data_IF_631841382463
#
_entry.id   IF_631841382463
#
_cell.length_a   1.000
_cell.length_b   1.000
_cell.length_c   1.000
_cell.angle_alpha   90.00
_cell.angle_beta   90.00
_cell.angle_gamma   90.00
#
_symmetry.space_group_name_H-M   'P 1'
#
loop_
_entity.id
_entity.type
_entity.pdbx_description
1 polymer ?
#
# COMPACT_ATOMS: atom_id res chain seq x y z
N UNK A 1 5.71 -1.97 25.22
CA UNK A 1 6.57 -1.42 23.75
C UNK A 1 5.75 -1.57 22.62
N UNK A 2 5.86 0.00 21.82
CA UNK A 2 4.73 -0.42 20.62
C UNK A 2 6.03 -1.25 19.71
N UNK A 3 5.17 -2.03 18.71
CA UNK A 3 5.41 -3.49 17.86
C UNK A 3 6.59 -3.03 16.29
N UNK A 4 6.86 -1.47 16.47
CA UNK A 4 7.59 -1.05 15.66
C UNK A 4 8.86 -0.67 16.08
N UNK A 5 9.29 -0.53 17.48
CA UNK A 5 10.81 0.09 18.26
C UNK A 5 11.37 -1.84 18.08
N UNK A 6 11.15 -3.16 17.45
CA UNK A 6 11.42 -4.10 17.05
C UNK A 6 12.22 -3.84 15.83
N UNK A 7 12.14 -3.17 15.35
CA UNK A 7 12.44 -3.18 13.41
C UNK A 7 13.36 -1.84 13.54
N UNK A 8 13.81 -1.39 14.73
CA UNK A 8 14.50 -0.10 14.55
C UNK A 8 15.98 -0.83 14.25
N UNK A 9 16.92 -0.17 13.45
CA UNK A 9 17.84 -0.53 13.20
C UNK A 9 18.79 0.73 13.48
N UNK A 10 20.29 0.62 13.61
CA UNK A 10 21.52 2.32 13.64
C UNK A 10 21.84 2.05 11.93
N UNK A 11 21.27 2.48 11.65
CA UNK A 11 21.24 2.75 9.90
C UNK A 11 22.18 3.61 9.60
N UNK A 12 22.80 4.68 10.77
CA UNK A 12 23.93 5.20 10.30
C UNK A 12 25.35 4.85 10.88
N UNK A 13 25.10 3.75 11.69
CA UNK A 13 26.60 3.40 12.51
C UNK A 13 27.02 3.71 13.55
N UNK A 14 26.32 4.81 13.87
CA UNK A 14 26.52 5.37 15.37
C UNK A 14 26.69 4.36 16.93
N UNK A 15 26.12 3.70 16.45
CA UNK A 15 26.40 1.93 17.38
C UNK A 15 24.73 2.22 18.38
N UNK A 16 23.75 2.99 17.92
CA UNK A 16 22.05 3.21 18.74
C UNK A 16 21.48 3.54 17.38
N UNK A 17 19.86 2.98 17.22
CA UNK A 17 18.78 3.35 16.70
C UNK A 17 17.95 4.13 17.95
N UNK A 18 18.32 5.34 17.34
CA UNK A 18 17.65 6.80 17.51
C UNK A 18 16.22 7.03 16.39
N UNK A 19 15.00 6.76 16.93
CA UNK A 19 14.20 6.82 16.11
C UNK A 19 13.87 8.51 15.95
N UNK A 20 13.40 9.41 17.01
CA UNK A 20 13.54 10.11 17.43
C UNK A 20 14.23 11.10 16.94
N UNK A 21 15.26 11.29 17.19
CA UNK A 21 16.90 12.16 16.72
C UNK A 21 17.26 11.83 15.83
N UNK A 22 17.62 10.74 15.07
CA UNK A 22 18.37 10.72 14.02
C UNK A 22 17.51 10.25 12.76
N UNK A 23 17.31 10.96 11.50
CA UNK A 23 16.63 10.71 10.34
C UNK A 23 17.39 9.16 9.58
N UNK A 24 18.07 9.26 9.83
CA UNK A 24 18.34 7.91 8.67
C UNK A 24 18.29 6.76 9.64
N UNK A 25 18.08 6.68 10.87
CA UNK A 25 17.25 5.31 11.67
C UNK A 25 16.11 5.00 11.37
N UNK A 26 15.41 6.73 11.42
CA UNK A 26 13.91 6.59 10.90
C UNK A 26 13.68 6.04 9.82
N UNK A 27 14.48 6.41 8.05
CA UNK A 27 14.20 5.80 7.45
C UNK A 27 14.65 4.18 7.37
N UNK A 28 15.90 4.22 7.68
CA UNK A 28 16.09 2.97 7.81
C UNK A 28 15.46 1.87 8.31
N UNK A 29 14.73 2.14 9.29
CA UNK A 29 13.55 0.96 10.29
C UNK A 29 12.82 1.18 9.83
N UNK A 30 11.91 2.07 8.81
CA UNK A 30 11.14 2.09 8.18
C UNK A 30 11.19 1.42 7.11
N UNK A 31 12.33 1.44 6.40
CA UNK A 31 12.73 0.78 5.22
C UNK A 31 12.60 -0.85 5.75
N UNK A 32 13.25 -1.55 6.61
CA UNK A 32 13.55 -2.53 7.36
C UNK A 32 12.20 -3.29 7.71
N UNK A 33 11.30 -2.32 8.21
CA UNK A 33 10.02 -2.62 8.90
C UNK A 33 8.87 -3.39 7.32
N UNK A 34 9.52 -2.59 6.75
CA UNK A 34 8.40 -2.91 5.17
C UNK A 34 8.59 -4.20 4.30
N UNK A 35 10.88 -4.39 4.57
CA UNK A 35 10.83 -5.68 3.44
C UNK A 35 10.84 -7.15 4.66
N UNK A 36 10.77 -6.58 6.18
CA UNK A 36 10.23 -7.91 7.24
C UNK A 36 9.13 -8.61 7.25
N UNK A 37 7.97 -7.18 6.59
CA UNK A 37 6.33 -7.72 6.36
C UNK A 37 6.41 -7.84 4.61
N UNK A 38 7.48 -8.25 4.00
CA UNK A 38 7.14 -8.80 2.73
C UNK A 38 7.22 -7.92 1.80
N UNK A 39 7.80 -6.80 1.66
CA UNK A 39 7.85 -5.74 0.55
C UNK A 39 7.98 -5.87 -0.80
N UNK A 40 7.98 -5.92 -1.64
CA UNK A 40 8.27 -6.34 -2.89
C UNK A 40 8.38 -5.56 -3.67
N UNK A 41 9.83 -4.92 -3.71
CA UNK A 41 10.61 -3.34 -4.51
C UNK A 41 9.95 -3.78 -5.93
N UNK A 42 9.20 -2.59 -6.83
CA UNK A 42 8.93 -2.19 -7.96
C UNK A 42 7.85 -2.65 -8.45
N UNK A 43 7.18 -4.02 -7.63
CA UNK A 43 5.78 -4.29 -7.74
C UNK A 43 4.40 -2.91 -7.55
N UNK A 44 3.28 -2.85 -8.19
CA UNK A 44 2.81 -2.22 -8.00
C UNK A 44 1.66 -2.25 -6.37
N UNK A 45 1.71 -0.99 -5.85
CA UNK A 45 1.07 -1.08 -4.76
C UNK A 45 -0.14 -0.39 -5.30
N UNK A 46 -0.83 0.48 -5.82
CA UNK A 46 -2.32 0.60 -6.01
C UNK A 46 -2.54 1.43 -7.42
N UNK A 47 -3.41 0.42 -7.69
CA UNK A 47 -4.12 0.79 -9.26
C UNK A 47 -5.11 1.73 -9.32
N UNK A 48 -5.88 2.49 -10.06
CA UNK A 48 -6.45 3.56 -9.95
C UNK A 48 -7.73 2.66 -11.12
N UNK A 49 -9.12 2.22 -10.57
CA UNK A 49 -10.01 1.79 -11.78
C UNK A 49 -10.99 3.23 -12.28
N UNK A 50 -10.89 3.22 -13.61
CA UNK A 50 -11.25 4.35 -14.04
C UNK A 50 -12.88 3.98 -14.49
N UNK A 51 -13.58 4.68 -15.05
CA UNK A 51 -14.96 4.40 -14.97
C UNK A 51 -15.58 2.95 -14.63
N UNK A 52 -15.53 2.21 -13.05
CA UNK A 52 -16.04 1.63 -12.35
C UNK A 52 -16.90 0.78 -12.43
N UNK A 53 -17.49 -0.45 -12.82
CA UNK A 53 -18.40 -0.88 -13.25
C UNK A 53 -19.42 -1.09 -11.67
N UNK A 54 -20.51 -1.07 -11.73
CA UNK A 54 -21.24 -1.05 -10.74
C UNK A 54 -21.30 -2.72 -9.88
N UNK A 55 -21.09 -3.96 -10.64
CA UNK A 55 -20.50 -5.05 -10.73
C UNK A 55 -19.16 -4.82 -9.43
N UNK A 56 -18.66 -3.85 -9.58
CA UNK A 56 -16.88 -3.71 -8.51
C UNK A 56 -17.20 -4.00 -7.39
N UNK A 57 -18.65 -3.02 -7.25
CA UNK A 57 -19.22 -2.80 -5.58
C UNK A 57 -19.11 -4.07 -4.47
N UNK A 58 -19.61 -5.12 -5.45
CA UNK A 58 -19.64 -6.40 -4.95
C UNK A 58 -18.23 -7.31 -4.59
N UNK A 59 -17.46 -6.91 -5.34
CA UNK A 59 -15.75 -6.79 -4.73
C UNK A 59 -15.04 -6.72 -3.91
N UNK A 60 -15.89 -5.50 -2.86
CA UNK A 60 -15.02 -4.49 -2.20
C UNK A 60 -14.90 -5.47 -0.99
N UNK A 61 -13.34 -5.79 -0.75
CA UNK A 61 -12.71 -6.07 0.25
C UNK A 61 -12.47 -5.94 1.87
N UNK A 62 -12.93 -6.38 2.36
CA UNK A 62 -13.23 -5.76 4.14
C UNK A 62 -12.48 -6.43 4.69
N UNK A 63 -11.05 -6.96 4.16
CA UNK A 63 -10.08 -7.57 4.98
C UNK A 63 -8.84 -6.63 4.86
N UNK A 64 -7.99 -7.31 5.38
CA UNK A 64 -6.69 -6.43 6.00
C UNK A 64 -5.84 -6.89 4.72
N UNK A 65 -5.67 -7.95 3.93
CA UNK A 65 -5.34 -9.46 2.49
C UNK A 65 -6.00 -9.18 1.31
N UNK A 66 -5.05 -9.06 0.34
CA UNK A 66 -6.58 -9.12 -1.10
C UNK A 66 -6.92 -10.79 -1.16
N UNK A 67 -8.04 -10.34 -1.75
CA UNK A 67 -8.57 -11.66 -2.02
C UNK A 67 -9.82 -11.86 -3.30
N UNK A 68 -9.05 -10.89 -4.48
CA UNK A 68 -9.92 -10.59 -5.71
C UNK A 68 -8.88 -11.07 -6.57
N UNK A 69 -8.82 -12.78 -7.39
CA UNK A 69 -7.77 -12.82 -8.50
C UNK A 69 -7.83 -11.62 -9.47
N UNK A 70 -7.17 -11.10 -9.84
CA UNK A 70 -6.51 -10.04 -11.30
C UNK A 70 -7.59 -10.40 -12.49
N UNK A 71 -7.73 -11.38 -12.64
CA UNK A 71 -8.54 -12.45 -13.85
C UNK A 71 -9.81 -11.76 -13.34
N UNK A 72 -10.44 -12.06 -12.29
CA UNK A 72 -11.56 -11.66 -12.24
C UNK A 72 -12.28 -10.05 -12.27
N UNK A 73 -11.48 -9.28 -11.77
CA UNK A 73 -11.33 -7.83 -12.08
C UNK A 73 -11.21 -7.56 -13.70
N UNK A 74 -10.28 -7.73 -14.83
CA UNK A 74 -10.19 -7.75 -15.70
C UNK A 74 -11.70 -8.68 -16.29
N UNK A 75 -12.31 -9.72 -15.71
CA UNK A 75 -13.43 -10.24 -16.73
C UNK A 75 -14.90 -9.04 -16.69
N UNK A 76 -14.94 -7.99 -15.61
CA UNK A 76 -15.33 -7.10 -15.64
C UNK A 76 -14.94 -5.93 -16.47
N UNK A 77 -14.01 -6.06 -17.61
CA UNK A 77 -13.71 -4.95 -18.65
C UNK A 77 -12.93 -3.91 -18.12
N UNK A 78 -12.06 -4.10 -16.75
CA UNK A 78 -11.46 -3.23 -16.10
C UNK A 78 -10.02 -3.14 -17.37
N UNK A 79 -9.38 -1.90 -17.38
CA UNK A 79 -8.27 -2.12 -17.95
C UNK A 79 -7.09 -2.21 -16.71
N UNK A 80 -6.72 -3.56 -16.50
CA UNK A 80 -5.35 -3.77 -15.96
C UNK A 80 -4.64 -4.36 -15.95
N UNK A 81 -3.07 -4.88 -16.06
CA UNK A 81 -1.92 -5.04 -16.41
C UNK A 81 -1.72 -5.90 -15.09
N UNK A 82 -1.08 -7.39 -15.33
CA UNK A 82 -0.77 -7.66 -14.53
C UNK A 82 -1.06 -9.44 -14.38
N UNK A 83 -0.23 -10.37 -13.61
CA UNK A 83 -0.88 -11.70 -13.70
C UNK A 83 -2.18 -11.99 -12.82
N UNK A 84 -2.73 -12.72 -13.99
CA UNK A 84 -4.05 -12.99 -13.43
C UNK A 84 -4.82 -13.88 -12.55
N UNK A 85 -3.33 -14.55 -11.90
CA UNK A 85 -3.19 -15.25 -10.42
C UNK A 85 -3.09 -14.46 -9.42
N UNK A 86 -2.41 -12.90 -9.35
CA UNK A 86 -2.02 -12.28 -8.49
C UNK A 86 -3.55 -12.31 -7.61
N UNK A 87 -3.63 -11.77 -6.57
CA UNK A 87 -4.59 -11.22 -5.46
C UNK A 87 -4.45 -9.96 -5.37
N UNK A 88 -5.39 -9.37 -5.63
CA UNK A 88 -5.52 -7.94 -5.28
C UNK A 88 -7.07 -7.69 -3.77
N UNK A 89 -6.83 -6.92 -3.57
CA UNK A 89 -7.86 -6.04 -2.92
C UNK A 89 -8.78 -5.09 -3.52
N UNK A 90 -10.21 -4.77 -3.34
CA UNK A 90 -11.22 -3.83 -4.20
C UNK A 90 -11.37 -3.39 -2.74
N UNK A 91 -11.19 -1.94 -3.45
CA UNK A 91 -11.21 -0.59 -1.90
C UNK A 91 -12.01 0.20 -2.81
N UNK A 92 -12.98 1.26 -2.11
CA UNK A 92 -14.19 1.80 -2.27
C UNK A 92 -13.53 3.28 -1.51
N UNK A 93 -13.38 4.39 -1.89
CA UNK A 93 -13.51 5.48 -0.78
C UNK A 93 -14.72 6.52 -1.51
N UNK A 94 -14.56 7.53 -0.64
CA UNK A 94 -15.41 8.73 -0.99
C UNK A 94 -14.70 9.73 -1.65
N UNK A 95 -15.17 9.93 -2.94
CA UNK A 95 -14.09 11.15 -3.86
C UNK A 95 -15.03 12.15 -4.21
N UNK A 96 -15.01 13.17 -4.36
CA UNK A 96 -14.98 14.43 -4.35
C UNK A 96 -16.60 14.36 -6.13
N UNK A 97 -16.22 13.13 -6.65
CA UNK A 97 -17.09 12.91 -8.41
C UNK A 97 -17.85 11.76 -7.60
N UNK A 98 -17.78 11.11 -6.46
CA UNK A 98 -18.34 9.92 -5.98
C UNK A 98 -17.72 8.95 -5.80
N UNK A 99 -18.10 7.70 -5.74
CA UNK A 99 -17.16 6.52 -5.05
C UNK A 99 -15.90 6.33 -6.23
N UNK A 100 -14.88 6.22 -5.52
CA UNK A 100 -13.58 6.22 -5.89
C UNK A 100 -13.11 4.80 -5.81
N UNK A 101 -12.85 3.90 -6.77
CA UNK A 101 -12.38 2.54 -6.49
C UNK A 101 -11.07 2.73 -6.53
N UNK A 102 -10.36 1.91 -6.15
CA UNK A 102 -8.98 1.15 -5.58
C UNK A 102 -8.15 -0.47 -6.23
N UNK A 103 -7.81 -0.67 -6.71
CA UNK A 103 -6.51 -2.35 -6.43
C UNK A 103 -5.96 -2.00 -5.44
N UNK A 104 -5.53 -2.02 -4.54
CA UNK A 104 -4.41 -2.92 -3.71
C UNK A 104 -3.84 -3.64 -3.76
N UNK A 105 -2.69 -3.74 -4.19
CA UNK A 105 -1.77 -4.74 -4.72
C UNK A 105 -1.20 -5.36 -3.27
N UNK A 106 -0.82 -6.38 -3.38
CA UNK A 106 0.80 -7.43 -2.21
C UNK A 106 1.07 -5.98 -1.37
N UNK A 107 2.05 -5.49 -2.22
CA UNK A 107 2.58 -3.78 -1.38
C UNK A 107 1.54 -3.05 -0.51
N UNK A 108 0.31 -2.88 -0.80
CA UNK A 108 -0.69 -1.82 -0.25
C UNK A 108 -0.67 -3.10 1.15
N UNK A 109 -1.14 -3.87 0.97
CA UNK A 109 -1.08 -4.69 2.45
C UNK A 109 -0.25 -4.22 3.21
N UNK A 110 1.20 -4.76 2.58
CA UNK A 110 2.55 -4.33 3.46
C UNK A 110 2.14 -3.49 4.59
N UNK A 111 1.16 -1.95 3.71
CA UNK A 111 1.98 -0.67 4.48
C UNK A 111 0.52 -1.13 5.53
N UNK A 112 -0.33 -1.14 5.59
CA UNK A 112 -1.48 -1.95 6.50
C UNK A 112 -1.08 -2.64 7.57
N UNK A 113 -0.35 -3.41 7.56
CA UNK A 113 0.76 -3.96 8.82
C UNK A 113 0.96 -2.74 9.90
N UNK A 114 1.94 -1.70 9.73
CA UNK A 114 2.28 -0.65 10.27
C UNK A 114 0.75 -0.28 11.29
N UNK A 115 -0.14 -0.13 10.50
CA UNK A 115 -1.94 0.51 10.87
C UNK A 115 -2.72 -0.17 9.90
N UNK A 116 -3.35 -1.24 10.66
CA UNK A 116 -4.43 -1.76 10.44
C UNK A 116 -5.99 -1.26 9.84
N UNK A 117 -5.31 -0.54 9.03
CA UNK A 117 -6.33 0.73 8.36
C UNK A 117 -6.36 0.77 6.89
N UNK A 118 -7.14 0.15 5.63
CA UNK A 118 -7.06 0.80 4.45
C UNK A 118 -6.98 2.17 4.32
N UNK A 119 -7.68 2.89 4.81
CA UNK A 119 -7.85 4.58 4.68
C UNK A 119 -5.86 4.88 5.00
N UNK A 120 -5.56 4.61 6.61
CA UNK A 120 -4.62 4.84 6.35
C UNK A 120 -3.46 4.36 4.90
N UNK A 121 -3.25 3.38 4.66
CA UNK A 121 -2.25 2.92 3.99
C UNK A 121 -2.50 3.51 2.74
N UNK A 122 -4.17 4.40 2.30
CA UNK A 122 -4.07 5.13 1.34
C UNK A 122 -3.52 6.16 1.61
N UNK A 123 -3.82 6.95 2.53
CA UNK A 123 -3.25 7.84 2.86
C UNK A 123 -1.72 8.05 3.05
N UNK A 124 -0.82 6.90 3.57
CA UNK A 124 0.72 6.93 3.57
C UNK A 124 0.76 6.76 1.75
N UNK A 125 0.41 6.13 0.99
CA UNK A 125 0.29 5.49 -0.49
C UNK A 125 0.19 7.25 -1.39
N UNK A 126 -1.04 8.37 -1.11
CA UNK A 126 -1.03 9.27 -1.78
C UNK A 126 -0.02 10.17 -1.46
N UNK A 127 0.10 10.09 0.40
CA UNK A 127 1.33 11.35 0.26
C UNK A 127 2.41 10.83 0.05
N UNK A 128 3.00 9.35 -0.11
CA UNK A 128 4.62 9.64 -1.09
C UNK A 128 4.15 9.61 -2.93
N UNK A 129 2.96 9.36 -3.38
CA UNK A 129 3.26 10.12 -4.54
C UNK A 129 3.20 11.43 -4.90
N UNK A 130 2.88 11.67 -3.81
CA UNK A 130 2.31 13.75 -4.02
C UNK A 130 3.99 13.98 -3.83
N UNK A 131 4.51 13.36 -2.84
CA UNK A 131 6.30 13.87 -3.04
C UNK A 131 6.65 13.69 -3.90
N UNK A 132 6.92 12.70 -4.56
CA UNK A 132 7.58 12.13 -5.88
C UNK A 132 7.57 12.82 -6.82
N UNK A 133 5.81 13.11 -7.01
CA UNK A 133 5.44 13.86 -8.19
C UNK A 133 5.85 15.49 -8.12
N UNK A 134 5.87 16.13 -6.64
CA UNK A 134 6.58 17.38 -6.61
C UNK A 134 8.09 17.34 -6.73
N UNK A 135 9.12 16.39 -6.19
CA UNK A 135 10.18 16.09 -6.10
C UNK A 135 10.61 15.93 -7.56
N UNK A 136 9.91 15.86 -8.17
CA UNK A 136 10.33 15.72 -10.22
C UNK A 136 11.00 14.52 -10.51
N UNK A 137 10.98 13.09 -9.39
CA UNK A 137 11.32 11.81 -9.97
C UNK A 137 10.04 10.99 -10.70
#
# INVERSE_FOLDING_TARGET
PSSYRSYAIDFDGDGRADLLNSVADAIGSAANYLARHRWRPGEEIVTRVLNAPEALESMVTRKLSPNSPLSAIQALEIAVSGDAEEKVGVMRFEGKLGADYRLGHHNFFVITRYNRSQNYAMSVFELAEQIASATGS
#
